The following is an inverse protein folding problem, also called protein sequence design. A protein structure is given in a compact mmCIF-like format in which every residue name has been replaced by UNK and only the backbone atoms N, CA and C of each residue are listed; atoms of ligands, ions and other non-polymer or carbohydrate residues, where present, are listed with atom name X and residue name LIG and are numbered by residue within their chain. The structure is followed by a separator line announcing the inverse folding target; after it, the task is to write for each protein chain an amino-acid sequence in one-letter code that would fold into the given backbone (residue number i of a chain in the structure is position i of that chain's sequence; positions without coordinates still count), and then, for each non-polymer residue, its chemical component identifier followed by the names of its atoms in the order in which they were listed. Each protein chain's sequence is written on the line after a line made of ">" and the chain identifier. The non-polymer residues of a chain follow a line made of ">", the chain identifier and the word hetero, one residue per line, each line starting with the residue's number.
data_IF_706125361520
#
_entry.id   IF_706125361520
#
_cell.length_a   1.000
_cell.length_b   1.000
_cell.length_c   1.000
_cell.angle_alpha   90.00
_cell.angle_beta   90.00
_cell.angle_gamma   90.00
#
_symmetry.space_group_name_H-M   'P 1'
#
loop_
_entity.id
_entity.type
_entity.pdbx_description
1 polymer ?
#
# COMPACT_ATOMS: atom_id res chain seq x y z
N UNK A 1 15.60 14.42 4.28
CA UNK A 1 16.02 15.88 3.16
C UNK A 1 14.80 15.96 1.96
N UNK A 2 14.44 16.83 1.71
CA UNK A 2 13.44 17.27 0.56
C UNK A 2 14.73 17.26 -0.85
N UNK A 3 14.60 17.03 -2.04
CA UNK A 3 14.78 16.93 -3.71
C UNK A 3 15.16 18.77 -3.65
N UNK A 4 14.43 19.43 -3.47
CA UNK A 4 14.58 20.70 -3.99
C UNK A 4 15.64 21.71 -2.90
N UNK A 5 15.87 20.94 -1.21
CA UNK A 5 16.66 21.45 -0.20
C UNK A 5 17.94 20.76 -0.87
N UNK A 6 18.06 19.34 -1.54
CA UNK A 6 19.71 18.76 -2.16
C UNK A 6 20.03 19.91 -3.13
N UNK A 7 19.32 20.44 -4.09
CA UNK A 7 19.81 20.87 -5.46
C UNK A 7 19.88 22.19 -4.84
N UNK A 8 19.90 23.03 -4.38
CA UNK A 8 20.07 24.55 -4.01
C UNK A 8 21.24 23.82 -2.93
N UNK A 9 21.70 23.15 -2.21
CA UNK A 9 23.15 22.94 -1.56
C UNK A 9 24.03 22.70 -2.48
N UNK A 10 23.89 22.02 -3.44
CA UNK A 10 24.90 21.41 -4.76
C UNK A 10 24.91 22.80 -5.33
N UNK A 11 23.94 23.44 -5.89
CA UNK A 11 24.26 24.60 -6.39
C UNK A 11 25.67 25.56 -5.53
N UNK A 12 25.03 25.90 -4.04
CA UNK A 12 25.79 26.77 -3.51
C UNK A 12 27.37 26.11 -3.27
N UNK A 13 27.42 24.73 -3.41
CA UNK A 13 28.85 23.64 -3.14
C UNK A 13 29.62 24.04 -4.67
N UNK A 14 29.16 24.40 -6.14
CA UNK A 14 29.72 24.62 -7.08
C UNK A 14 30.02 25.87 -7.30
N UNK A 15 29.31 27.09 -6.34
CA UNK A 15 29.07 28.96 -6.08
C UNK A 15 30.60 28.90 -5.38
N UNK A 16 30.64 28.15 -4.35
CA UNK A 16 32.21 27.98 -3.87
C UNK A 16 33.00 27.29 -4.65
N UNK A 17 32.98 26.27 -5.70
CA UNK A 17 34.62 25.85 -6.03
C UNK A 17 34.36 26.90 -7.53
N UNK A 18 33.40 27.73 -7.99
CA UNK A 18 33.88 28.47 -8.51
C UNK A 18 34.65 29.59 -8.13
N UNK A 19 34.40 29.89 -7.08
CA UNK A 19 34.78 30.72 -6.21
C UNK A 19 36.36 30.40 -5.20
N UNK A 20 36.65 29.97 -6.02
CA UNK A 20 37.88 29.16 -5.34
C UNK A 20 37.62 28.34 -4.05
N UNK A 21 36.65 28.50 -3.48
CA UNK A 21 36.42 28.38 -1.70
C UNK A 21 36.61 26.89 -1.48
N UNK A 22 37.70 26.16 -1.80
CA UNK A 22 37.74 24.70 -1.93
C UNK A 22 37.02 23.72 -0.51
N UNK A 23 37.89 24.56 0.29
CA UNK A 23 37.02 24.28 2.15
C UNK A 23 36.05 24.04 2.28
N UNK A 24 35.11 25.36 1.87
CA UNK A 24 33.49 26.30 2.06
C UNK A 24 32.98 24.60 1.17
N UNK A 25 33.44 24.54 0.13
CA UNK A 25 32.61 23.44 -0.72
C UNK A 25 32.42 21.81 -0.77
N UNK A 26 33.88 21.67 -0.33
CA UNK A 26 34.26 20.32 0.80
C UNK A 26 33.54 20.03 1.83
N UNK A 27 32.92 21.22 3.06
CA UNK A 27 31.64 21.04 4.09
C UNK A 27 30.68 20.85 3.33
N UNK A 28 29.88 21.67 2.77
CA UNK A 28 28.96 21.77 2.37
C UNK A 28 28.57 20.07 1.74
N UNK A 29 29.47 19.92 0.71
CA UNK A 29 29.03 18.28 0.15
C UNK A 29 29.36 17.30 1.40
N UNK A 30 30.17 17.21 2.79
CA UNK A 30 30.20 16.71 3.51
C UNK A 30 28.97 16.41 4.15
N UNK A 31 28.25 17.87 4.57
CA UNK A 31 27.10 17.80 5.54
C UNK A 31 25.78 17.27 4.31
N UNK A 32 25.67 17.70 3.65
CA UNK A 32 24.75 16.73 2.11
C UNK A 32 24.61 15.10 2.19
N UNK A 33 26.26 14.79 2.36
CA UNK A 33 26.32 13.62 2.06
C UNK A 33 25.93 12.66 3.71
N UNK A 34 25.93 14.05 4.87
CA UNK A 34 25.60 12.85 5.88
C UNK A 34 23.80 12.88 5.83
N UNK A 35 23.55 13.92 5.84
CA UNK A 35 21.97 14.39 6.20
C UNK A 35 21.57 13.49 4.83
N UNK A 36 21.86 12.98 3.70
CA UNK A 36 21.56 11.85 2.70
C UNK A 36 21.45 10.90 3.27
N UNK A 37 22.77 9.81 4.19
CA UNK A 37 22.79 8.90 4.37
C UNK A 37 21.97 8.52 5.39
N UNK A 38 21.87 9.69 6.75
CA UNK A 38 20.66 9.71 7.56
C UNK A 38 19.33 9.15 6.65
N UNK A 39 18.72 10.13 5.91
CA UNK A 39 17.69 10.15 5.52
C UNK A 39 17.61 8.47 4.43
N UNK A 40 18.52 7.61 4.12
CA UNK A 40 18.87 6.59 3.67
C UNK A 40 18.20 5.53 4.63
N UNK A 41 19.26 5.97 5.77
CA UNK A 41 19.10 4.79 6.85
C UNK A 41 17.68 4.76 7.54
N UNK A 42 17.18 6.30 7.45
CA UNK A 42 15.76 6.12 8.02
C UNK A 42 14.85 5.31 7.31
N UNK A 43 14.99 5.43 5.71
CA UNK A 43 14.12 5.07 4.69
C UNK A 43 14.64 3.27 4.79
N UNK A 44 15.61 2.55 5.30
CA UNK A 44 16.00 1.23 5.41
C UNK A 44 15.54 1.12 6.80
N UNK A 45 15.41 1.84 7.96
CA UNK A 45 15.19 1.48 9.22
C UNK A 45 13.39 1.74 9.27
N UNK A 46 12.83 1.72 7.98
CA UNK A 46 11.06 1.41 7.74
C UNK A 46 11.53 0.05 7.12
N UNK A 47 12.20 -0.53 8.41
CA UNK A 47 11.86 -2.14 7.63
C UNK A 47 10.40 -2.31 8.10
N UNK A 48 10.07 -3.17 7.25
CA UNK A 48 8.61 -3.73 7.25
C UNK A 48 8.48 -4.59 8.09
N UNK A 49 7.11 -4.02 8.73
CA UNK A 49 7.05 -5.36 10.42
C UNK A 49 7.07 -6.89 9.83
N UNK A 50 7.94 -7.51 11.07
CA UNK A 50 8.44 -8.59 10.78
C UNK A 50 7.01 -9.70 10.39
N UNK A 51 5.81 -9.55 10.67
CA UNK A 51 4.76 -9.79 10.65
C UNK A 51 4.21 -9.72 8.47
N UNK A 52 4.19 -8.47 8.58
CA UNK A 52 4.41 -8.12 6.92
C UNK A 52 5.10 -8.96 6.10
N UNK A 53 6.22 -8.87 6.50
CA UNK A 53 7.40 -9.82 5.88
C UNK A 53 6.64 -11.56 5.61
N UNK A 54 6.41 -12.00 6.67
CA UNK A 54 5.73 -12.78 6.94
C UNK A 54 4.30 -13.38 6.07
N UNK A 55 3.63 -12.57 6.28
CA UNK A 55 2.42 -12.47 5.72
C UNK A 55 2.66 -12.33 3.98
N UNK A 56 3.97 -11.52 3.42
CA UNK A 56 4.64 -11.83 2.21
C UNK A 56 4.09 -12.93 1.49
N UNK A 57 5.56 -13.91 2.08
CA UNK A 57 5.57 -15.06 2.06
C UNK A 57 4.92 -15.79 2.17
N UNK A 58 3.89 -16.17 3.29
CA UNK A 58 2.92 -17.06 3.33
C UNK A 58 1.50 -17.02 2.02
N UNK A 59 1.37 -15.38 1.64
CA UNK A 59 1.07 -15.06 0.69
C UNK A 59 1.04 -15.39 -0.94
N UNK A 60 2.44 -15.65 -1.60
CA UNK A 60 3.11 -15.60 -2.29
C UNK A 60 3.07 -17.02 -2.51
N UNK A 61 3.50 -17.84 -1.44
CA UNK A 61 3.21 -19.59 -1.27
C UNK A 61 1.94 -20.15 -1.55
N UNK A 62 0.83 -19.18 -1.25
CA UNK A 62 -0.47 -19.84 -1.27
C UNK A 62 -1.36 -19.43 -2.90
N UNK A 63 0.16 -18.71 -3.58
CA UNK A 63 -0.20 -18.48 -5.21
C UNK A 63 0.70 -19.11 -6.23
N UNK A 64 1.36 -20.00 -5.15
CA UNK A 64 2.49 -20.74 -6.23
C UNK A 64 3.99 -19.75 -6.93
N UNK A 65 3.93 -18.99 -6.04
CA UNK A 65 4.59 -17.76 -6.26
C UNK A 65 4.42 -16.83 -7.60
N UNK A 66 3.14 -16.97 -7.89
CA UNK A 66 2.39 -16.02 -9.12
C UNK A 66 1.31 -15.39 -8.15
N UNK A 67 1.07 -14.71 -7.10
CA UNK A 67 -0.19 -13.57 -7.04
C UNK A 67 -0.33 -12.91 -7.87
N UNK A 68 -1.93 -12.63 -8.18
CA UNK A 68 -2.65 -11.79 -8.87
C UNK A 68 -1.73 -10.42 -9.34
N UNK A 69 -1.73 -9.50 -8.09
CA UNK A 69 -0.63 -8.15 -8.31
C UNK A 69 0.24 -8.42 -9.36
N UNK A 70 1.02 -9.30 -9.25
CA UNK A 70 2.28 -9.38 -10.44
C UNK A 70 1.79 -9.20 -11.59
N UNK A 71 0.52 -8.99 -12.06
CA UNK A 71 0.08 -9.08 -13.46
C UNK A 71 -0.33 -7.56 -13.62
N UNK A 72 -0.36 -6.83 -12.30
CA UNK A 72 -1.04 -5.46 -12.56
C UNK A 72 -0.22 -4.28 -12.09
N UNK A 73 0.88 -5.08 -11.77
CA UNK A 73 1.83 -3.87 -10.40
C UNK A 73 3.11 -3.67 -10.91
N UNK A 74 3.63 -2.86 -11.03
CA UNK A 74 5.82 -2.94 -11.47
C UNK A 74 6.02 -3.11 -10.10
N UNK A 75 5.52 -3.14 -9.32
CA UNK A 75 6.11 -3.38 -7.95
C UNK A 75 5.47 -3.94 -6.93
N UNK A 76 4.68 -5.29 -7.07
CA UNK A 76 3.62 -5.63 -7.03
C UNK A 76 4.09 -6.33 -5.13
N UNK A 77 4.86 -7.11 -4.56
CA UNK A 77 5.65 -7.08 -3.17
C UNK A 77 5.86 -5.55 -2.43
N UNK A 78 5.57 -4.51 -3.07
CA UNK A 78 5.62 -3.17 -1.94
C UNK A 78 3.76 -2.76 -2.34
N UNK A 79 3.06 -2.97 -2.90
CA UNK A 79 1.26 -3.39 -3.16
C UNK A 79 1.17 -4.10 -2.13
N UNK A 80 1.02 -5.62 -2.32
CA UNK A 80 1.20 -6.31 -1.18
C UNK A 80 1.40 -5.92 -0.28
N UNK A 81 2.38 -5.48 0.33
CA UNK A 81 2.84 -5.25 1.52
C UNK A 81 2.30 -4.04 2.37
N UNK A 82 1.70 -3.10 1.33
CA UNK A 82 0.97 -1.67 1.82
C UNK A 82 -0.40 -2.59 2.43
N UNK A 83 -0.93 -3.57 1.81
CA UNK A 83 -2.37 -4.20 2.21
C UNK A 83 -2.57 -4.83 3.12
N UNK A 84 -1.87 -5.37 3.47
CA UNK A 84 -1.16 -6.39 4.95
C UNK A 84 -0.80 -5.72 5.11
N UNK A 85 -0.21 -4.30 6.14
CA UNK A 85 0.00 -3.40 6.92
C UNK A 85 -1.34 -3.16 7.44
N UNK A 86 -1.93 -3.01 6.15
CA UNK A 86 -3.99 -2.19 6.26
C UNK A 86 -4.89 -3.04 7.10
N UNK A 87 -4.69 -4.17 6.52
CA UNK A 87 -5.41 -4.84 6.96
C UNK A 87 -4.71 -5.54 8.76
N UNK A 88 -3.71 -5.97 8.79
CA UNK A 88 -3.16 -5.81 10.51
C UNK A 88 -3.29 -5.28 11.38
N UNK A 89 -3.73 -3.76 10.83
CA UNK A 89 -4.04 -2.69 11.70
C UNK A 89 -5.59 -2.78 11.84
N UNK A 90 -6.24 -3.32 11.12
CA UNK A 90 -7.84 -3.27 10.87
C UNK A 90 -8.24 -4.62 12.11
N UNK A 91 -7.58 -5.42 11.65
CA UNK A 91 -7.97 -6.78 12.74
C UNK A 91 -7.34 -6.52 14.05
N UNK A 92 -5.86 -5.88 14.19
CA UNK A 92 -6.06 -5.74 15.54
C UNK A 92 -7.22 -5.00 16.66
N UNK A 93 -7.26 -3.89 15.92
CA UNK A 93 -8.18 -2.42 16.16
C UNK A 93 -9.40 -3.23 16.17
N UNK A 94 -9.89 -4.56 15.64
CA UNK A 94 -11.39 -5.43 15.97
C UNK A 94 -11.02 -6.52 16.57
N UNK A 95 -9.77 -6.62 17.61
CA UNK A 95 -9.19 -7.43 18.55
C UNK A 95 -9.09 -8.92 18.07
N UNK A 96 -8.72 -9.01 16.62
CA UNK A 96 -8.52 -10.38 15.68
C UNK A 96 -7.06 -10.31 15.43
N UNK A 97 -6.54 -11.52 15.07
CA UNK A 97 -4.88 -11.45 15.07
C UNK A 97 -4.25 -11.69 13.71
N UNK A 98 -3.54 -12.69 13.39
CA UNK A 98 -2.83 -12.45 11.89
C UNK A 98 -3.25 -13.98 11.28
N UNK A 99 -3.40 -15.03 12.43
CA UNK A 99 -4.07 -16.11 12.22
C UNK A 99 -5.59 -16.16 11.15
N UNK A 100 -6.46 -14.88 11.95
CA UNK A 100 -7.87 -14.81 11.36
C UNK A 100 -8.01 -14.00 10.48
N UNK A 101 -6.88 -13.25 9.99
CA UNK A 101 -6.89 -12.54 8.82
C UNK A 101 -6.36 -13.59 7.75
N UNK A 102 -5.32 -14.44 7.76
CA UNK A 102 -4.76 -15.74 6.95
C UNK A 102 -6.13 -16.78 6.74
N UNK A 103 -6.85 -17.26 7.67
CA UNK A 103 -7.76 -18.06 7.43
C UNK A 103 -9.55 -17.42 6.65
N UNK A 104 -9.52 -16.14 7.02
CA UNK A 104 -10.64 -15.52 6.14
C UNK A 104 -10.16 -15.03 5.07
N UNK A 105 -8.66 -14.86 4.54
CA UNK A 105 -8.46 -14.27 3.22
C UNK A 105 -8.27 -15.53 2.31
N UNK A 106 -8.53 -17.04 2.86
CA UNK A 106 -8.12 -18.37 2.48
C UNK A 106 -9.84 -18.42 2.00
N UNK A 107 -10.47 -18.35 2.87
CA UNK A 107 -12.02 -18.76 2.70
C UNK A 107 -12.56 -17.48 1.76
N UNK A 108 -12.09 -16.46 1.68
CA UNK A 108 -12.16 -16.04 0.11
C UNK A 108 -11.81 -15.78 -1.20
N UNK A 109 -10.50 -16.20 -0.95
CA UNK A 109 -9.60 -16.92 -2.03
C UNK A 109 -10.53 -18.36 -2.55
N UNK A 110 -11.38 -19.14 -1.69
CA UNK A 110 -11.95 -20.54 -1.88
C UNK A 110 -13.03 -20.28 -2.23
N UNK A 111 -13.65 -19.16 -1.88
CA UNK A 111 -15.23 -18.95 -2.04
C UNK A 111 -15.06 -18.75 -3.45
N UNK A 112 -16.45 -19.60 -3.88
CA UNK A 112 -17.31 -19.43 -5.28
C UNK A 112 -18.05 -18.04 -5.62
N UNK A 113 -17.88 -17.18 -7.12
CA UNK A 113 -18.18 -16.63 -7.54
C UNK A 113 -19.18 -16.34 -7.67
N UNK A 114 -20.35 -17.29 -7.34
CA UNK A 114 -21.75 -17.48 -7.06
C UNK A 114 -22.17 -17.11 -5.79
N UNK A 115 -21.84 -17.32 -5.03
CA UNK A 115 -22.26 -17.04 -3.33
C UNK A 115 -21.85 -15.98 -3.23
N UNK A 116 -21.05 -15.27 -3.58
CA UNK A 116 -20.68 -14.05 -3.55
C UNK A 116 -21.54 -12.96 -4.63
N UNK A 117 -22.80 -12.75 -4.01
CA UNK A 117 -24.05 -12.49 -5.33
C UNK A 117 -23.65 -11.05 -5.82
N UNK A 118 -22.44 -10.70 -5.60
CA UNK A 118 -22.22 -9.61 -6.26
C UNK A 118 -21.00 -9.04 -7.49
N UNK A 119 -21.66 -9.32 -9.16
CA UNK A 119 -20.57 -9.18 -9.99
C UNK A 119 -18.48 -9.92 -9.78
N UNK A 120 -19.76 -10.64 -10.90
CA UNK A 120 -18.39 -11.02 -11.50
C UNK A 120 -17.68 -10.53 -12.16
N UNK A 121 -17.52 -9.41 -12.57
CA UNK A 121 -16.80 -8.59 -13.54
C UNK A 121 -15.48 -8.19 -11.94
N UNK A 122 -15.72 -8.10 -10.86
CA UNK A 122 -14.88 -7.66 -9.86
C UNK A 122 -14.16 -8.88 -9.32
N UNK A 123 -14.68 -9.69 -9.71
CA UNK A 123 -13.88 -11.15 -8.91
C UNK A 123 -12.82 -11.48 -9.71
N UNK A 124 -12.36 -11.21 -11.09
CA UNK A 124 -11.30 -11.44 -12.08
C UNK A 124 -10.02 -11.32 -11.13
N UNK A 125 -10.03 -11.12 -10.21
CA UNK A 125 -8.72 -11.68 -9.45
C UNK A 125 -8.81 -11.85 -7.86
N UNK A 126 -8.84 -12.50 -7.32
CA UNK A 126 -9.25 -13.28 -6.02
C UNK A 126 -7.51 -12.66 -5.22
N UNK A 127 -6.79 -11.24 -5.14
CA UNK A 127 -5.72 -10.63 -4.60
C UNK A 127 -5.79 -10.15 -3.32
N UNK A 128 -5.21 -9.48 -3.22
CA UNK A 128 -4.98 -9.52 -1.64
C UNK A 128 -5.60 -7.91 -1.82
N UNK A 129 -5.38 -7.14 -3.02
CA UNK A 129 -5.82 -6.05 -3.18
C UNK A 129 -7.96 -6.19 -2.66
N UNK A 130 -8.39 -6.67 -3.65
CA UNK A 130 -9.70 -7.27 -3.62
C UNK A 130 -10.27 -7.75 -2.57
N UNK A 131 -9.34 -8.36 -1.82
CA UNK A 131 -9.95 -8.71 -0.66
C UNK A 131 -9.95 -7.52 0.62
N UNK A 132 -8.71 -6.88 0.43
CA UNK A 132 -8.84 -5.84 1.84
C UNK A 132 -10.30 -4.80 1.18
N UNK A 133 -10.48 -4.63 -0.28
CA UNK A 133 -11.60 -3.39 -0.65
C UNK A 133 -13.44 -4.30 -0.16
N UNK A 134 -13.07 -5.71 -0.25
CA UNK A 134 -14.61 -6.33 0.08
C UNK A 134 -14.67 -6.27 1.71
N UNK A 135 -13.56 -6.31 2.79
CA UNK A 135 -13.96 -6.95 3.89
C UNK A 135 -14.47 -6.37 4.21
N UNK A 136 -15.24 -5.11 4.34
CA UNK A 136 -16.12 -4.76 5.06
C UNK A 136 -17.92 -5.56 4.66
N UNK A 137 -17.79 -5.50 3.72
CA UNK A 137 -19.19 -6.62 3.00
C UNK A 137 -18.76 -7.99 3.29
N UNK A 138 -17.91 -8.63 3.13
CA UNK A 138 -17.20 -9.90 3.58
C UNK A 138 -17.91 -10.24 5.06
N UNK A 139 -17.67 -9.14 5.87
CA UNK A 139 -17.56 -9.32 7.36
C UNK A 139 -19.49 -9.09 7.54
N UNK A 140 -20.16 -8.82 6.52
CA UNK A 140 -21.57 -8.68 6.65
C UNK A 140 -22.44 -7.32 7.39
N UNK A 141 -21.60 -6.17 7.34
CA UNK A 141 -21.68 -5.23 8.26
C UNK A 141 -22.56 -4.08 7.73
N UNK A 142 -23.48 -3.44 8.74
CA UNK A 142 -23.92 -2.46 9.06
C UNK A 142 -23.63 -1.00 8.83
N UNK A 143 -23.28 -0.01 8.03
CA UNK A 143 -23.17 1.45 7.86
C UNK A 143 -22.60 2.08 8.84
N UNK A 144 -23.18 1.76 10.26
CA UNK A 144 -21.89 2.11 11.33
C UNK A 144 -21.52 1.62 11.92
N UNK A 145 -20.97 -0.16 11.35
CA UNK A 145 -20.33 -0.77 12.27
C UNK A 145 -18.87 -0.94 11.15
N UNK A 146 -19.53 -0.31 9.26
CA UNK A 146 -18.46 -0.22 8.42
C UNK A 146 -17.46 0.54 8.77
N UNK A 147 -17.13 1.45 9.58
CA UNK A 147 -15.87 2.24 10.09
C UNK A 147 -14.87 1.45 10.96
N UNK A 148 -15.62 0.26 11.48
CA UNK A 148 -14.11 -0.46 12.71
C UNK A 148 -13.50 -1.69 11.32
N UNK A 149 -13.68 -1.54 9.65
CA UNK A 149 -13.36 -2.65 8.91
C UNK A 149 -12.49 -1.85 7.84
N UNK A 150 -12.65 -0.54 7.87
CA UNK A 150 -11.80 0.76 6.91
C UNK A 150 -11.12 1.66 7.61
N UNK A 151 -10.33 1.88 7.06
CA UNK A 151 -8.78 2.90 7.76
C UNK A 151 -9.35 4.68 6.99
N UNK A 152 -9.15 5.15 7.87
CA UNK A 152 -9.57 6.64 7.34
C UNK A 152 -8.78 6.72 5.74
N UNK A 153 -7.74 6.14 5.55
CA UNK A 153 -7.33 6.39 4.47
C UNK A 153 -8.02 6.30 2.91
N UNK A 154 -8.87 5.12 3.38
CA UNK A 154 -10.22 4.17 2.66
C UNK A 154 -11.08 4.92 2.45
N UNK A 155 -11.66 5.20 3.24
CA UNK A 155 -13.08 6.02 3.39
C UNK A 155 -13.43 7.02 2.42
N UNK A 156 -12.42 7.56 1.50
CA UNK A 156 -12.31 9.05 0.25
C UNK A 156 -12.10 7.11 -0.62
N UNK A 157 -11.67 6.71 -0.68
CA UNK A 157 -11.84 5.61 -1.91
C UNK A 157 -12.60 4.40 -1.95
N UNK A 158 -13.41 4.62 -1.67
CA UNK A 158 -14.65 3.94 -2.20
C UNK A 158 -15.60 4.80 -3.56
N UNK A 159 -15.71 6.13 -3.75
CA UNK A 159 -16.32 6.54 -4.31
C UNK A 159 -15.09 6.62 -5.42
N UNK A 160 -13.99 6.90 -5.37
CA UNK A 160 -13.38 6.50 -6.77
C UNK A 160 -13.22 5.46 -7.65
N UNK A 161 -13.66 4.06 -7.32
CA UNK A 161 -13.85 2.60 -8.38
C UNK A 161 -15.34 2.63 -8.24
N UNK A 162 -15.91 3.25 -7.28
CA UNK A 162 -17.75 2.92 -7.81
C UNK A 162 -18.54 4.04 -8.51
N UNK A 163 -17.69 4.78 -8.80
CA UNK A 163 -18.37 6.14 -10.16
C UNK A 163 -18.38 5.49 -11.26
N UNK A 164 -17.32 4.74 -11.67
CA UNK A 164 -17.49 3.99 -12.88
C UNK A 164 -18.93 3.02 -13.28
N UNK A 165 -19.69 3.11 -12.05
CA UNK A 165 -20.79 2.34 -11.92
C UNK A 165 -21.81 2.56 -12.21
N UNK A 166 -22.09 4.14 -11.99
CA UNK A 166 -22.93 4.82 -11.95
C UNK A 166 -23.11 5.38 -13.15
N UNK A 167 -23.31 4.88 -14.86
CA UNK A 167 -23.57 5.72 -15.66
C UNK A 167 -24.94 5.08 -15.80
N UNK A 168 -26.31 5.29 -15.28
CA UNK A 168 -27.70 5.63 -15.20
C UNK A 168 -28.19 6.78 -15.38
N UNK A 169 -27.23 6.89 -16.63
CA UNK A 169 -28.22 8.76 -17.42
C UNK A 169 -29.08 7.83 -18.01
N UNK A 170 -30.60 8.13 -17.78
CA UNK A 170 -31.13 7.87 -19.22
C UNK A 170 -31.08 8.37 -20.71
N UNK A 171 -30.62 7.58 -21.24
CA UNK A 171 -30.52 7.81 -22.78
C UNK A 171 -32.08 8.64 -23.27
N UNK A 172 -32.08 9.44 -23.04
CA UNK A 172 -33.49 9.84 -23.89
C UNK A 172 -33.29 9.38 -25.45
N UNK A 173 -34.05 8.63 -26.15
CA UNK A 173 -34.46 8.79 -27.57
C UNK A 173 -34.35 10.17 -28.46
#
# INVERSE_FOLDING_TARGET
>A
MRIDTVLKRIELAIDHLEKGEVVKAYRTLKDIREGLKETVEKKKNKKREPEVRELITWYENLWNGTPPEFYKFGEPRKVIGRHFKDLIRIYRNNNLDIEDLKLEYEAFKDANPKLIGWKKKLLGNKGIVQFRYVLPQWKGISDTDQKKWTTPENERGLDYYTKQVNDNDPIEF
#
